data_IF_401915314356
#
_entry.id   IF_401915314356
#
_cell.length_a   1.000
_cell.length_b   1.000
_cell.length_c   1.000
_cell.angle_alpha   90.00
_cell.angle_beta   90.00
_cell.angle_gamma   90.00
#
_symmetry.space_group_name_H-M   'P 1'
#
loop_
_entity.id
_entity.type
_entity.pdbx_description
1 polymer ?
#
# COMPACT_ATOMS: atom_id res chain seq x y z
N UNK A 1 -16.47 13.36 19.83
CA UNK A 1 -15.63 14.26 21.68
C UNK A 1 -13.97 13.72 21.29
N UNK A 2 -13.20 14.37 21.94
CA UNK A 2 -11.84 13.72 21.80
C UNK A 2 -11.46 12.69 22.27
N UNK A 3 -12.40 12.13 23.74
CA UNK A 3 -11.99 11.24 24.50
C UNK A 3 -12.20 10.14 23.54
N UNK A 4 -13.90 9.90 22.67
CA UNK A 4 -14.34 9.41 22.33
C UNK A 4 -13.42 8.56 20.38
N UNK A 5 -12.99 10.08 19.90
CA UNK A 5 -11.78 9.81 18.87
C UNK A 5 -10.63 8.75 19.16
N UNK A 6 -9.57 9.59 20.42
CA UNK A 6 -8.96 8.90 20.80
C UNK A 6 -9.08 7.35 21.32
N UNK A 7 -10.24 7.03 22.06
CA UNK A 7 -10.84 5.14 22.33
C UNK A 7 -10.57 5.00 20.76
N UNK A 8 -11.34 5.26 19.93
CA UNK A 8 -11.52 4.40 18.48
C UNK A 8 -9.98 3.97 17.85
N UNK A 9 -9.05 5.09 18.16
CA UNK A 9 -7.87 5.05 17.38
C UNK A 9 -6.77 3.85 18.37
N UNK A 10 -7.16 4.01 19.43
CA UNK A 10 -6.44 2.69 20.85
C UNK A 10 -7.21 1.53 20.55
N UNK A 11 -8.31 1.56 20.18
CA UNK A 11 -8.96 0.04 20.13
C UNK A 11 -9.08 -0.57 18.35
N UNK A 12 -8.86 0.34 17.47
CA UNK A 12 -7.94 -0.11 15.88
C UNK A 12 -6.95 -0.29 16.01
N UNK A 13 -5.10 -0.11 16.68
CA UNK A 13 -4.47 0.32 17.29
C UNK A 13 -4.23 -1.25 17.36
N UNK A 14 -4.54 -1.88 18.55
CA UNK A 14 -4.51 -2.86 19.28
C UNK A 14 -5.27 -4.05 18.16
N UNK A 15 -6.13 -4.11 17.47
CA UNK A 15 -6.56 -5.38 16.60
C UNK A 15 -5.26 -4.75 15.79
N UNK A 16 -4.70 -4.02 15.04
CA UNK A 16 -4.02 -4.23 13.59
C UNK A 16 -2.65 -5.02 14.47
N UNK A 17 -2.10 -4.53 16.07
CA UNK A 17 -1.07 -5.17 16.46
C UNK A 17 -1.23 -6.94 16.76
N UNK A 18 -2.71 -7.26 17.08
CA UNK A 18 -2.71 -8.51 17.20
C UNK A 18 -2.83 -9.44 15.71
N UNK A 19 -3.08 -8.73 14.55
CA UNK A 19 -3.29 -9.12 13.59
C UNK A 19 -1.51 -8.81 13.05
N UNK A 20 -0.60 -8.56 13.65
CA UNK A 20 0.77 -8.76 13.46
C UNK A 20 1.50 -7.58 12.84
N UNK A 21 0.54 -6.01 12.65
CA UNK A 21 0.82 -4.74 12.61
C UNK A 21 2.17 -4.39 13.52
N UNK A 22 3.03 -3.87 12.76
CA UNK A 22 3.86 -2.78 13.43
C UNK A 22 4.59 -1.67 12.89
N UNK A 23 4.03 -0.66 13.88
CA UNK A 23 4.02 1.00 13.23
C UNK A 23 5.52 1.41 13.34
N UNK A 24 6.38 0.93 13.99
CA UNK A 24 7.72 1.47 14.16
C UNK A 24 8.23 1.86 12.75
N UNK A 25 8.70 3.18 12.45
CA UNK A 25 8.97 2.83 11.04
C UNK A 25 7.98 3.52 9.78
N UNK A 26 7.00 3.21 10.57
CA UNK A 26 5.58 3.05 9.62
C UNK A 26 5.11 4.43 9.35
N UNK A 27 5.26 5.36 9.88
CA UNK A 27 4.48 6.88 10.22
C UNK A 27 3.05 6.83 9.47
N UNK A 28 3.91 6.69 8.14
CA UNK A 28 2.96 6.91 6.83
C UNK A 28 1.55 6.45 7.13
N UNK A 29 1.60 4.85 7.56
CA UNK A 29 0.44 4.05 7.72
C UNK A 29 -0.12 4.49 9.35
N UNK A 30 0.38 5.26 10.36
CA UNK A 30 -0.02 5.34 11.20
C UNK A 30 -0.60 6.45 11.55
N UNK A 31 -0.54 7.45 10.25
CA UNK A 31 -1.19 8.88 10.08
C UNK A 31 -2.37 8.57 9.31
N UNK A 32 -2.34 7.78 8.51
CA UNK A 32 -3.19 7.19 7.30
C UNK A 32 -4.44 6.20 8.15
N UNK A 33 -3.91 6.04 9.04
CA UNK A 33 -4.88 4.92 9.95
C UNK A 33 -5.51 6.08 10.97
N UNK A 34 -5.60 7.26 12.03
CA UNK A 34 -5.90 7.75 12.60
C UNK A 34 -6.60 8.69 11.73
N UNK A 35 -6.35 9.36 10.67
CA UNK A 35 -7.26 10.08 9.94
C UNK A 35 -8.39 9.39 9.20
N UNK A 36 -8.11 8.39 9.07
CA UNK A 36 -9.74 7.15 8.44
C UNK A 36 -10.25 7.02 10.00
N UNK A 37 -9.61 6.08 10.63
CA UNK A 37 -10.60 6.48 12.09
C UNK A 37 -11.69 7.49 12.43
N UNK A 38 -11.14 8.43 12.60
CA UNK A 38 -11.95 10.01 13.10
C UNK A 38 -12.62 10.38 11.62
N UNK A 39 -12.55 9.64 10.36
CA UNK A 39 -13.36 10.39 9.29
C UNK A 39 -12.87 11.33 8.68
N UNK A 40 -11.53 12.12 8.77
CA UNK A 40 -10.77 12.98 8.36
C UNK A 40 -10.45 12.75 7.26
N UNK A 41 -10.68 11.61 6.58
CA UNK A 41 -9.95 11.71 5.14
C UNK A 41 -10.75 10.84 4.42
N UNK A 42 -11.48 11.39 3.11
CA UNK A 42 -12.21 9.86 2.18
C UNK A 42 -10.77 8.99 1.49
N UNK A 43 -11.09 8.09 1.25
CA UNK A 43 -10.09 7.40 0.22
C UNK A 43 -10.26 7.89 -1.22
N UNK A 44 -8.87 8.51 -1.62
CA UNK A 44 -8.55 8.93 -3.00
C UNK A 44 -8.94 8.28 -4.09
N UNK A 45 -8.82 6.91 -3.58
CA UNK A 45 -9.40 6.30 -4.50
C UNK A 45 -9.41 4.43 -3.99
N UNK A 46 -10.24 3.40 -5.05
CA UNK A 46 -10.52 2.27 -4.43
C UNK A 46 -10.17 1.21 -5.33
N UNK A 47 -9.67 0.21 -4.67
CA UNK A 47 -9.18 -0.95 -6.03
C UNK A 47 -11.19 -1.45 -5.80
N UNK A 48 -11.17 -2.02 -7.66
CA UNK A 48 -12.49 -2.55 -7.15
C UNK A 48 -12.20 -4.12 -8.21
N UNK A 49 -10.78 -4.60 -8.76
CA UNK A 49 -9.95 -5.89 -8.89
C UNK A 49 -8.50 -5.63 -9.29
N UNK A 50 -8.36 -6.77 -8.88
CA UNK A 50 -6.73 -6.63 -9.31
C UNK A 50 -6.20 -7.94 -9.42
N UNK A 51 -5.24 -8.02 -10.77
CA UNK A 51 -5.12 -9.37 -11.17
C UNK A 51 -3.47 -9.13 -11.59
N UNK A 52 -2.69 -10.05 -10.39
CA UNK A 52 -1.30 -9.83 -11.07
C UNK A 52 -1.24 -11.50 -11.74
N UNK A 53 0.03 -11.38 -12.46
CA UNK A 53 0.44 -12.74 -13.24
C UNK A 53 1.78 -13.29 -13.61
N UNK A 54 2.28 -13.58 -12.75
CA UNK A 54 3.95 -14.43 -12.97
C UNK A 54 4.51 -15.09 -14.39
N UNK A 55 4.74 -15.01 -15.26
CA UNK A 55 5.15 -15.45 -16.39
C UNK A 55 6.98 -16.03 -16.12
N UNK A 56 7.06 -17.53 -16.41
CA UNK A 56 7.94 -17.78 -16.88
C UNK A 56 8.41 -18.40 -18.14
N UNK A 57 8.70 -17.29 -18.85
CA UNK A 57 9.31 -17.73 -20.25
C UNK A 57 10.89 -18.80 -20.50
N UNK A 58 10.60 -19.83 -21.96
CA UNK A 58 11.20 -20.73 -22.32
C UNK A 58 13.09 -20.37 -21.95
N UNK A 59 13.28 -19.21 -22.10
CA UNK A 59 14.62 -18.73 -21.86
C UNK A 59 15.20 -18.48 -20.26
N UNK A 60 13.81 -19.18 -19.38
CA UNK A 60 13.96 -18.67 -18.02
C UNK A 60 13.49 -17.46 -17.65
N UNK A 61 13.64 -16.07 -18.21
CA UNK A 61 13.18 -14.75 -17.48
C UNK A 61 11.70 -14.81 -16.97
N UNK A 62 11.82 -14.49 -15.56
CA UNK A 62 10.37 -14.17 -14.93
C UNK A 62 10.08 -12.53 -15.53
N UNK A 63 9.49 -12.35 -15.74
CA UNK A 63 8.31 -11.13 -15.93
C UNK A 63 7.10 -11.28 -14.90
N UNK A 64 6.55 -10.34 -14.79
CA UNK A 64 5.19 -10.01 -14.26
C UNK A 64 4.66 -9.07 -15.06
N UNK A 65 2.99 -9.31 -14.66
CA UNK A 65 1.86 -7.97 -15.51
C UNK A 65 0.91 -8.11 -14.09
N UNK A 66 1.08 -6.72 -13.30
CA UNK A 66 -0.68 -6.37 -13.09
C UNK A 66 -1.55 -5.71 -13.36
N UNK A 67 -2.67 -6.28 -13.79
CA UNK A 67 -3.60 -5.66 -14.32
C UNK A 67 -5.08 -4.86 -12.81
N UNK A 68 -5.11 -3.82 -12.75
CA UNK A 68 -5.65 -3.24 -11.94
C UNK A 68 -6.83 -2.52 -12.82
N UNK A 69 -8.32 -2.35 -12.25
CA UNK A 69 -8.87 -1.22 -12.02
C UNK A 69 -9.52 -0.43 -10.80
N UNK A 70 -9.56 0.83 -10.76
CA UNK A 70 -9.62 1.47 -9.94
C UNK A 70 -10.92 2.45 -9.92
N UNK A 71 -11.17 2.71 -8.44
CA UNK A 71 -12.48 4.02 -9.21
C UNK A 71 -11.76 5.50 -8.20
N UNK A 72 -11.74 5.99 -9.13
CA UNK A 72 -10.68 7.77 -8.73
C UNK A 72 -11.75 8.66 -9.14
N UNK A 73 -12.28 9.92 -7.70
CA UNK A 73 -13.20 10.79 -8.49
C UNK A 73 -14.24 10.03 -9.32
N UNK A 74 -14.44 8.74 -8.84
CA UNK A 74 -15.79 9.08 -9.77
C UNK A 74 -15.54 8.05 -11.29
N UNK A 75 -14.56 7.95 -11.60
CA UNK A 75 -13.94 7.20 -12.92
C UNK A 75 -13.18 6.21 -11.98
N UNK A 76 -13.90 4.86 -13.43
CA UNK A 76 -12.81 3.65 -13.18
C UNK A 76 -11.71 3.98 -14.49
N UNK A 77 -10.84 3.59 -14.08
CA UNK A 77 -9.62 3.27 -14.32
C UNK A 77 -9.40 2.03 -14.44
N UNK A 78 -8.82 1.68 -15.78
CA UNK A 78 -8.84 0.10 -15.97
C UNK A 78 -7.07 0.22 -17.03
N UNK A 79 -6.20 -0.32 -16.24
CA UNK A 79 -4.86 0.13 -16.31
C UNK A 79 -3.71 -1.46 -16.22
N UNK A 80 -2.63 -1.56 -17.34
CA UNK A 80 -1.64 -2.28 -16.80
C UNK A 80 -0.49 -2.26 -17.02
N UNK A 81 0.58 -2.91 -16.21
CA UNK A 81 2.36 -2.30 -16.21
C UNK A 81 2.42 -4.09 -16.09
N UNK A 82 3.54 -4.01 -16.51
CA UNK A 82 4.70 -4.85 -16.35
C UNK A 82 6.10 -4.42 -15.51
N UNK A 83 6.46 -5.57 -14.66
CA UNK A 83 7.91 -5.25 -13.83
C UNK A 83 8.47 -6.37 -13.54
N UNK A 84 9.76 -6.09 -13.47
CA UNK A 84 11.12 -7.06 -12.89
C UNK A 84 10.20 -8.61 -11.68
N UNK A 85 9.16 -8.41 -11.15
CA UNK A 85 8.17 -9.07 -10.03
C UNK A 85 6.84 -8.86 -9.71
N UNK A 86 6.29 -9.30 -9.17
CA UNK A 86 4.39 -8.97 -8.98
C UNK A 86 4.64 -7.69 -8.21
N UNK A 87 5.08 -7.26 -7.52
CA UNK A 87 5.30 -6.05 -6.70
C UNK A 87 5.93 -4.91 -7.45
N UNK A 88 6.63 -4.81 -8.13
CA UNK A 88 6.76 -3.78 -9.06
C UNK A 88 6.15 -3.28 -10.00
N UNK A 89 5.04 -4.63 -10.49
CA UNK A 89 4.25 -4.58 -11.54
C UNK A 89 2.93 -4.01 -11.09
N UNK A 90 3.11 -4.31 -10.06
CA UNK A 90 1.99 -3.55 -9.14
C UNK A 90 1.95 -2.36 -8.49
N UNK A 91 3.16 -2.10 -8.54
CA UNK A 91 2.93 -0.36 -7.98
C UNK A 91 3.17 0.55 -9.43
N UNK A 92 3.56 -0.11 -10.44
CA UNK A 92 3.61 0.67 -11.40
C UNK A 92 2.11 0.99 -12.13
N UNK A 93 1.28 -0.17 -12.64
CA UNK A 93 0.51 -0.27 -12.76
C UNK A 93 -0.75 1.05 -12.04
N UNK A 94 -0.29 1.15 -10.35
CA UNK A 94 -1.07 1.36 -9.46
C UNK A 94 -0.78 3.49 -9.96
N UNK A 95 0.29 3.78 -10.48
CA UNK A 95 0.96 4.77 -10.22
C UNK A 95 0.73 5.43 -11.64
N UNK A 96 0.25 4.43 -12.58
CA UNK A 96 -0.07 4.89 -14.02
C UNK A 96 -1.38 4.99 -13.79
N UNK A 97 -2.29 4.42 -13.30
CA UNK A 97 -3.76 4.85 -13.13
C UNK A 97 -4.14 5.90 -11.69
N UNK A 98 -2.85 5.92 -11.27
CA UNK A 98 -3.44 7.52 -10.17
C UNK A 98 -2.75 8.67 -10.84
N UNK A 99 -1.78 8.84 -11.67
CA UNK A 99 -0.78 9.82 -12.06
C UNK A 99 -1.70 10.91 -13.42
N UNK A 100 -2.62 10.28 -13.85
CA UNK A 100 -3.62 11.71 -14.60
C UNK A 100 -4.30 12.17 -13.74
N UNK A 101 -4.63 11.88 -12.63
CA UNK A 101 -5.54 12.44 -11.15
C UNK A 101 -4.70 13.08 -10.41
N UNK A 102 -3.54 12.86 -9.86
CA UNK A 102 -2.58 12.94 -9.32
C UNK A 102 -1.19 13.41 -9.57
N UNK A 103 -0.59 14.35 -10.15
CA UNK A 103 0.29 14.66 -10.59
C UNK A 103 1.41 14.83 -9.47
N UNK A 104 1.46 14.73 -8.46
CA UNK A 104 2.55 15.01 -7.71
C UNK A 104 2.79 13.72 -7.43
N UNK A 105 2.55 12.92 -7.75
CA UNK A 105 2.84 11.37 -7.33
C UNK A 105 4.06 11.00 -8.28
N UNK A 106 4.56 11.81 -9.34
CA UNK A 106 5.45 11.08 -10.27
C UNK A 106 7.16 11.25 -9.62
N UNK A 107 7.08 12.20 -8.66
CA UNK A 107 8.09 12.70 -7.49
C UNK A 107 8.40 10.82 -6.76
N UNK A 108 7.36 10.56 -6.52
CA UNK A 108 7.29 9.58 -5.52
C UNK A 108 7.97 8.21 -6.02
N UNK A 109 8.89 7.70 -5.30
CA UNK A 109 9.50 6.20 -5.91
C UNK A 109 9.45 5.46 -4.44
N UNK A 110 9.78 4.18 -4.78
CA UNK A 110 9.79 3.11 -3.60
C UNK A 110 11.44 3.40 -3.34
N UNK A 111 11.74 2.71 -2.37
CA UNK A 111 13.23 3.41 -1.70
C UNK A 111 13.99 2.35 -0.85
N UNK A 112 13.03 1.21 -0.47
CA UNK A 112 13.51 0.20 0.51
C UNK A 112 11.99 -0.56 0.32
N UNK A 113 12.27 -2.25 0.37
CA UNK A 113 11.21 -2.87 0.60
C UNK A 113 11.40 -4.17 1.33
N UNK A 114 10.74 -4.46 2.60
CA UNK A 114 11.24 -5.75 3.66
C UNK A 114 10.14 -6.55 3.73
N UNK A 115 10.26 -7.68 3.67
CA UNK A 115 9.39 -8.42 4.16
C UNK A 115 9.72 -9.29 5.48
N UNK A 116 9.23 -9.58 6.26
CA UNK A 116 9.22 -10.19 7.35
C UNK A 116 8.03 -11.18 7.41
N UNK A 117 8.27 -12.44 7.94
CA UNK A 117 7.49 -13.96 8.73
C UNK A 117 6.97 -13.62 9.49
N UNK A 118 5.84 -13.66 9.93
CA UNK A 118 5.66 -13.50 11.49
C UNK A 118 5.59 -14.97 12.25
N UNK A 119 4.39 -16.12 11.60
CA UNK A 119 4.57 -17.04 11.76
C UNK A 119 5.05 -18.11 10.89
N UNK A 120 6.49 -18.93 10.81
CA UNK A 120 6.66 -19.60 10.60
C UNK A 120 6.40 -21.16 10.61
N UNK A 121 5.20 -21.20 11.93
CA UNK A 121 4.77 -22.55 12.22
C UNK A 121 4.15 -22.87 10.71
N UNK A 122 3.18 -22.12 10.16
CA UNK A 122 2.05 -22.14 9.01
C UNK A 122 2.82 -22.46 7.52
N UNK A 123 4.32 -22.76 7.72
CA UNK A 123 4.60 -22.73 6.51
C UNK A 123 3.88 -21.75 5.02
N UNK A 124 3.50 -21.95 4.18
CA UNK A 124 2.86 -21.06 2.94
C UNK A 124 2.17 -19.96 3.25
N UNK A 125 1.52 -20.45 4.74
CA UNK A 125 0.29 -19.50 5.04
C UNK A 125 0.48 -18.72 6.13
N UNK A 126 2.15 -18.48 6.39
CA UNK A 126 2.44 -17.73 7.33
C UNK A 126 1.74 -16.32 7.00
N UNK A 127 1.66 -15.04 8.15
CA UNK A 127 1.33 -14.18 7.94
C UNK A 127 2.79 -13.42 7.51
N UNK A 128 2.63 -12.82 6.80
CA UNK A 128 3.83 -11.61 6.25
C UNK A 128 3.54 -10.66 6.35
N UNK A 129 4.41 -9.69 6.91
CA UNK A 129 4.25 -8.36 6.91
C UNK A 129 5.14 -7.38 5.97
N UNK A 130 5.10 -6.89 5.07
CA UNK A 130 5.46 -6.18 4.64
C UNK A 130 6.00 -4.34 4.62
N UNK A 131 6.96 -3.99 4.87
CA UNK A 131 7.29 -2.57 5.02
C UNK A 131 7.67 -1.85 3.83
N UNK A 132 7.18 -0.93 3.69
CA UNK A 132 7.66 -0.28 2.12
C UNK A 132 7.68 1.30 2.38
N UNK A 133 9.36 1.30 2.17
CA UNK A 133 9.78 3.02 2.38
C UNK A 133 9.77 3.25 1.33
N UNK A 134 9.35 4.73 0.96
CA UNK A 134 9.03 5.46 -0.32
C UNK A 134 9.67 7.39 0.05
N UNK A 135 10.22 7.69 -0.79
CA UNK A 135 10.65 9.01 -1.15
C UNK A 135 9.99 10.07 -2.14
N UNK A 136 9.52 10.98 -2.00
CA UNK A 136 9.57 12.18 -3.45
C UNK A 136 10.32 12.78 -3.56
N UNK A 137 12.19 12.32 -2.72
CA UNK A 137 13.24 13.27 -3.28
C UNK A 137 13.53 14.63 -1.43
N UNK A 138 12.24 14.85 -1.36
CA UNK A 138 12.74 16.04 -0.17
C UNK A 138 12.00 15.53 1.17
N UNK A 139 11.03 14.37 1.21
CA UNK A 139 10.66 13.41 2.44
C UNK A 139 10.94 11.76 2.26
N UNK A 140 11.30 11.27 2.90
CA UNK A 140 11.29 9.78 3.22
C UNK A 140 10.00 9.39 4.42
N UNK A 141 9.07 8.53 3.76
CA UNK A 141 8.18 8.12 5.03
C UNK A 141 7.99 6.40 5.05
N UNK A 142 8.04 5.96 5.78
CA UNK A 142 7.41 4.07 5.86
C UNK A 142 5.66 4.02 5.98
N UNK A 143 5.94 2.78 5.26
CA UNK A 143 4.23 2.30 5.74
C UNK A 143 4.26 0.32 5.72
N UNK A 144 3.30 -0.04 6.21
CA UNK A 144 3.36 -0.84 6.34
C UNK A 144 1.97 -1.96 6.32
N UNK A 145 1.87 -3.19 5.69
CA UNK A 145 0.88 -4.13 5.39
C UNK A 145 1.09 -5.38 5.90
N UNK A 146 -0.23 -6.09 6.57
CA UNK A 146 0.42 -7.28 6.55
C UNK A 146 -1.02 -8.66 6.31
N UNK A 147 -0.50 -9.40 5.97
CA UNK A 147 -1.65 -10.45 4.73
C UNK A 147 -1.16 -12.01 4.63
N UNK A 148 -1.42 -12.80 5.10
CA UNK A 148 -1.11 -14.14 4.77
C UNK A 148 -0.78 -14.17 3.65
N UNK A 149 -1.18 -13.26 2.29
CA UNK A 149 -1.21 -13.28 0.97
C UNK A 149 -0.15 -12.38 0.79
N UNK A 150 1.52 -12.03 0.30
CA UNK A 150 2.39 -10.92 0.28
C UNK A 150 1.94 -10.09 -0.63
N UNK A 151 1.23 -10.18 -1.89
CA UNK A 151 0.89 -9.18 -2.64
C UNK A 151 -0.71 -8.64 -2.13
N UNK A 152 -1.23 -9.27 -1.08
CA UNK A 152 -1.67 -8.40 -0.68
C UNK A 152 -1.38 -7.48 0.59
N UNK A 153 -0.29 -8.20 1.22
CA UNK A 153 0.13 -7.26 2.31
C UNK A 153 1.09 -6.11 1.31
N UNK A 154 1.79 -6.39 0.60
CA UNK A 154 2.21 -5.50 -0.53
C UNK A 154 0.83 -4.11 -0.95
N UNK A 155 0.12 -4.80 -1.13
CA UNK A 155 -0.61 -3.76 -2.16
C UNK A 155 -1.18 -2.99 -0.76
N UNK A 156 -1.45 -3.20 0.52
CA UNK A 156 -1.71 -2.34 1.45
C UNK A 156 -0.87 -1.63 2.11
N UNK A 157 0.59 -1.59 2.11
CA UNK A 157 1.81 -0.57 1.98
C UNK A 157 1.84 -0.20 1.23
N UNK A 158 1.28 -0.19 -0.55
CA UNK A 158 1.50 0.71 -1.12
C UNK A 158 0.13 1.98 -0.97
N UNK A 159 -0.83 1.82 -0.73
CA UNK A 159 -2.21 2.29 -0.61
C UNK A 159 -1.65 3.40 0.13
N UNK A 160 -1.24 2.81 1.32
CA UNK A 160 -1.28 4.00 2.34
C UNK A 160 0.03 4.36 2.05
N UNK A 161 1.22 4.31 1.37
CA UNK A 161 2.47 5.45 0.98
C UNK A 161 1.66 6.23 0.33
N UNK A 162 1.12 6.23 -0.81
CA UNK A 162 0.77 6.57 -1.52
C UNK A 162 -0.78 7.54 -1.28
N UNK A 163 -1.78 7.38 -0.11
CA UNK A 163 -2.63 8.59 0.73
C UNK A 163 -2.05 9.09 1.91
N UNK A 164 -0.62 8.47 1.88
CA UNK A 164 0.07 9.60 2.93
C UNK A 164 0.43 10.44 2.02
N UNK A 165 0.67 10.69 1.43
CA UNK A 165 1.67 11.36 0.17
C UNK A 165 0.62 12.66 -0.28
N UNK A 166 -0.63 11.70 -0.68
CA UNK A 166 -1.82 12.81 -1.18
C UNK A 166 -2.24 13.67 -0.03
N UNK A 167 -2.49 13.01 1.03
CA UNK A 167 -2.69 13.70 2.45
C UNK A 167 -2.34 14.87 2.94
N UNK A 168 -0.47 14.70 2.68
CA UNK A 168 0.59 15.81 3.02
C UNK A 168 0.35 16.82 1.83
N UNK A 169 -0.22 16.42 0.44
CA UNK A 169 0.06 17.46 -0.72
C UNK A 169 -1.61 18.42 -0.27
N UNK A 170 -2.15 17.42 -0.13
CA UNK A 170 -4.09 18.43 -0.13
C UNK A 170 -4.08 18.95 1.37
N UNK A 171 -3.18 19.00 1.95
CA UNK A 171 -2.85 20.15 3.21
C UNK A 171 -2.01 21.05 3.32
N UNK A 172 -1.42 20.92 1.95
CA UNK A 172 -0.48 22.64 1.47
C UNK A 172 -1.54 23.63 0.72
#
# INVERSE_FOLDING_TARGET
>A
SRKEEVRKIVQELKKLEHLGYQFEGAEGSFEVLVRKTIGDVKPFFTMLSARVTVDRTENGFLYAEAVLKLEVNGKIEHTAAEGHGPVDALDKALRKALLPFYPSLKAVRLVDYKVRVLDSEKATAAEVRVFVESSDGRETWGTVGVSENIIEASWRALVDSISYKLMKTNQR
#
